data_IF_893363400771
#
_entry.id   IF_893363400771
#
_cell.length_a   1.000
_cell.length_b   1.000
_cell.length_c   1.000
_cell.angle_alpha   90.00
_cell.angle_beta   90.00
_cell.angle_gamma   90.00
#
_symmetry.space_group_name_H-M   'P 1'
#
loop_
_entity.id
_entity.type
_entity.pdbx_description
1 polymer ?
#
# COMPACT_ATOMS: atom_id res chain seq x y z
N UNK A 1 -19.83 -9.57 17.25
CA UNK A 1 -18.16 -9.50 18.05
C UNK A 1 -17.06 -10.34 17.81
N UNK A 2 -17.04 -11.62 16.87
CA UNK A 2 -16.50 -12.28 16.58
C UNK A 2 -16.04 -11.54 15.00
N UNK A 3 -16.87 -11.07 14.27
CA UNK A 3 -16.44 -9.96 12.97
C UNK A 3 -15.72 -9.01 13.14
N UNK A 4 -15.91 -8.18 14.27
CA UNK A 4 -15.10 -6.76 14.39
C UNK A 4 -13.70 -7.64 14.42
N UNK A 5 -13.50 -8.39 15.50
CA UNK A 5 -11.91 -8.92 16.11
C UNK A 5 -11.45 -9.65 14.60
N UNK A 6 -11.97 -10.37 13.74
CA UNK A 6 -11.57 -10.63 12.88
C UNK A 6 -10.94 -9.50 11.66
N UNK A 7 -11.88 -8.10 11.34
CA UNK A 7 -11.61 -7.38 10.82
C UNK A 7 -10.09 -6.55 11.26
N UNK A 8 -10.48 -6.57 12.83
CA UNK A 8 -9.27 -5.67 13.11
C UNK A 8 -7.93 -6.80 13.35
N UNK A 9 -7.51 -8.04 13.25
CA UNK A 9 -7.03 -8.81 13.23
C UNK A 9 -6.19 -8.32 11.64
N UNK A 10 -7.34 -8.70 10.72
CA UNK A 10 -6.67 -7.58 9.11
C UNK A 10 -5.34 -6.89 9.21
N UNK A 11 -5.58 -5.75 9.68
CA UNK A 11 -4.43 -4.58 9.66
C UNK A 11 -3.36 -5.42 10.37
N UNK A 12 -3.25 -6.11 11.79
CA UNK A 12 -1.11 -6.57 12.07
C UNK A 12 -1.32 -7.43 10.79
N UNK A 13 -2.05 -8.44 10.45
CA UNK A 13 -1.56 -9.62 9.33
C UNK A 13 -1.32 -8.54 8.35
N UNK A 14 -1.89 -7.90 7.49
CA UNK A 14 -1.79 -6.96 6.49
C UNK A 14 -0.05 -6.28 6.82
N UNK A 15 -0.29 -5.62 7.94
CA UNK A 15 1.16 -5.32 7.76
C UNK A 15 2.23 -6.04 8.61
N UNK A 16 2.40 -6.92 8.90
CA UNK A 16 3.20 -7.99 8.89
C UNK A 16 3.80 -8.45 7.40
N UNK A 17 2.30 -9.00 6.77
CA UNK A 17 3.24 -9.73 5.58
C UNK A 17 3.28 -8.15 4.43
N UNK A 18 3.28 -7.72 4.65
CA UNK A 18 4.12 -6.32 3.76
C UNK A 18 5.22 -6.10 4.10
N UNK A 19 5.53 -5.95 5.28
CA UNK A 19 6.70 -6.07 5.78
C UNK A 19 7.64 -7.63 6.06
N UNK A 20 7.31 -8.30 5.59
CA UNK A 20 8.10 -9.19 5.50
C UNK A 20 8.12 -9.51 3.91
N UNK A 21 7.52 -9.27 2.91
CA UNK A 21 7.00 -9.15 1.59
C UNK A 21 8.32 -8.55 1.05
N UNK A 22 8.46 -7.29 1.90
CA UNK A 22 9.05 -6.19 0.89
C UNK A 22 10.85 -6.35 1.96
N UNK A 23 10.86 -7.11 3.13
CA UNK A 23 11.97 -7.70 3.31
C UNK A 23 12.75 -8.40 1.84
N UNK A 24 11.85 -9.74 1.89
CA UNK A 24 11.97 -11.06 0.82
C UNK A 24 12.53 -9.97 -0.47
N UNK A 25 11.86 -8.91 -0.95
CA UNK A 25 12.02 -8.19 -2.17
C UNK A 25 13.38 -7.49 -1.71
N UNK A 26 13.80 -6.99 -0.87
CA UNK A 26 15.26 -6.60 -0.51
C UNK A 26 16.41 -7.36 -0.81
N UNK A 27 16.32 -8.32 -0.24
CA UNK A 27 16.94 -9.76 0.29
C UNK A 27 16.97 -10.86 -1.39
N UNK A 28 16.15 -10.65 -2.02
CA UNK A 28 15.75 -11.34 -3.42
C UNK A 28 16.61 -10.96 -4.56
N UNK A 29 16.14 -9.70 -4.59
CA UNK A 29 16.53 -8.39 -6.20
C UNK A 29 17.56 -7.48 -5.54
N UNK A 30 18.76 -7.18 -4.56
CA UNK A 30 19.83 -6.65 -3.86
C UNK A 30 19.70 -5.62 -5.00
N UNK A 31 19.72 -4.31 -4.84
CA UNK A 31 20.26 -3.31 -5.63
C UNK A 31 21.31 -1.68 -4.88
N UNK A 32 20.97 -2.14 -3.94
CA UNK A 32 21.45 -1.18 -2.85
C UNK A 32 20.71 -0.08 -1.54
N UNK A 33 21.29 0.10 -0.53
CA UNK A 33 20.52 1.05 0.11
C UNK A 33 19.55 2.07 0.14
N UNK A 34 19.71 2.81 -1.10
CA UNK A 34 19.61 3.92 -1.20
C UNK A 34 18.06 3.76 -2.54
N UNK A 35 18.32 2.87 -2.79
CA UNK A 35 17.08 2.32 -3.72
C UNK A 35 15.48 2.00 -3.03
N UNK A 36 14.72 2.17 -3.83
CA UNK A 36 13.21 2.10 -3.46
C UNK A 36 12.82 0.64 -3.73
N UNK A 37 11.89 0.21 -2.99
CA UNK A 37 11.50 -1.58 -3.21
C UNK A 37 10.83 -1.51 -4.75
N UNK A 38 10.23 -0.50 -5.03
CA UNK A 38 10.11 -0.58 -6.74
C UNK A 38 11.55 -0.34 -7.88
N UNK A 39 12.20 0.02 -7.19
CA UNK A 39 13.27 -0.18 -8.04
C UNK A 39 14.41 -0.99 -7.88
N UNK A 40 14.23 -2.24 -6.52
CA UNK A 40 14.89 -3.12 -6.33
C UNK A 40 14.06 -4.53 -7.45
N UNK A 41 12.83 -4.20 -7.80
CA UNK A 41 12.37 -5.46 -8.45
C UNK A 41 11.93 -4.81 -9.81
N UNK A 42 12.78 -3.21 -10.48
CA UNK A 42 12.17 -2.93 -11.74
C UNK A 42 12.80 -4.23 -12.91
N UNK A 43 13.99 -4.54 -13.00
CA UNK A 43 14.88 -5.43 -13.36
C UNK A 43 14.16 -6.85 -14.11
N UNK A 44 13.47 -7.61 -12.57
CA UNK A 44 13.39 -8.56 -12.76
C UNK A 44 11.76 -8.88 -12.75
N UNK A 45 11.26 -9.86 -14.05
CA UNK A 45 9.96 -10.48 -14.15
C UNK A 45 9.45 -10.97 -12.89
N UNK A 46 9.86 -11.35 -12.59
CA UNK A 46 9.42 -12.38 -11.60
C UNK A 46 9.40 -11.17 -10.20
N UNK A 47 10.57 -10.28 -10.25
CA UNK A 47 9.90 -9.50 -8.90
C UNK A 47 9.01 -8.33 -8.92
N UNK A 48 8.83 -7.64 -10.10
CA UNK A 48 7.69 -7.35 -10.60
C UNK A 48 6.21 -8.14 -10.26
N UNK A 49 6.03 -9.55 -10.81
CA UNK A 49 5.32 -10.11 -10.22
C UNK A 49 5.05 -10.53 -8.90
N UNK A 50 5.65 -10.60 -8.51
CA UNK A 50 5.59 -10.58 -7.12
C UNK A 50 5.56 -9.66 -5.59
N UNK A 51 5.95 -8.34 -6.27
CA UNK A 51 5.46 -7.36 -5.87
C UNK A 51 3.53 -6.58 -6.33
N UNK A 52 3.40 -6.84 -7.80
CA UNK A 52 1.87 -7.06 -7.51
C UNK A 52 1.03 -8.15 -7.10
N UNK A 53 1.82 -8.99 -7.01
CA UNK A 53 0.56 -10.21 -6.17
C UNK A 53 1.01 -10.02 -4.43
N UNK A 54 1.73 -9.29 -4.00
CA UNK A 54 2.13 -8.98 -2.51
C UNK A 54 0.94 -7.39 -2.64
N UNK A 55 0.89 -6.62 -2.87
CA UNK A 55 -0.18 -5.30 -3.24
C UNK A 55 -1.44 -6.34 -3.29
N UNK A 56 -1.81 -6.95 -4.37
CA UNK A 56 -3.24 -7.58 -4.53
C UNK A 56 -3.73 -8.17 -3.39
N UNK A 57 -2.75 -8.37 -2.39
CA UNK A 57 -3.21 -9.46 -1.30
C UNK A 57 -3.37 -8.37 0.10
N UNK A 58 -1.97 -7.45 0.37
CA UNK A 58 -2.28 -6.73 1.27
C UNK A 58 -3.14 -5.50 0.95
N UNK A 59 -3.93 -5.10 0.20
CA UNK A 59 -4.29 -3.51 -0.48
C UNK A 59 -5.91 -4.09 0.49
N UNK A 60 -6.16 -5.07 -0.29
CA UNK A 60 -8.02 -5.63 -0.12
C UNK A 60 -7.91 -5.87 1.51
N UNK A 61 -6.71 -6.51 1.96
CA UNK A 61 -7.12 -6.70 3.52
C UNK A 61 -7.31 -5.34 4.29
N UNK A 62 -5.87 -4.59 4.09
CA UNK A 62 -6.57 -3.28 4.62
C UNK A 62 -7.49 -2.62 4.36
N UNK A 63 -8.26 -2.66 3.35
CA UNK A 63 -9.23 -1.86 2.91
C UNK A 63 -10.16 -2.71 3.75
N UNK A 64 -10.13 -4.01 3.84
CA UNK A 64 -11.75 -4.51 5.02
C UNK A 64 -11.43 -3.76 6.36
N UNK A 65 -9.83 -4.15 6.40
CA UNK A 65 -9.86 -3.47 7.90
C UNK A 65 -9.90 -1.98 8.57
N UNK A 66 -9.95 -1.13 7.31
CA UNK A 66 -10.50 0.40 7.62
C UNK A 66 -11.95 0.20 7.50
N UNK A 67 -12.48 -0.13 6.36
CA UNK A 67 -13.84 -0.26 6.25
C UNK A 67 -14.99 -1.00 7.27
N UNK A 68 -14.38 -2.13 7.62
CA UNK A 68 -14.95 -3.25 8.57
C UNK A 68 -15.17 -2.72 9.97
N UNK A 69 -13.98 -2.20 10.20
CA UNK A 69 -13.23 -2.01 11.79
C UNK A 69 -12.54 -0.82 12.38
N UNK A 70 -11.81 -0.44 11.17
CA UNK A 70 -11.62 1.29 11.97
C UNK A 70 -12.19 2.19 11.21
N UNK A 71 -12.85 2.35 10.68
CA UNK A 71 -13.80 3.52 10.52
C UNK A 71 -15.03 3.26 10.94
N UNK A 72 -15.52 2.35 11.39
CA UNK A 72 -17.22 2.15 11.88
C UNK A 72 -16.37 2.42 13.69
N UNK A 73 -15.34 2.04 13.62
CA UNK A 73 -14.76 1.99 15.51
C UNK A 73 -14.89 3.37 16.02
N UNK A 74 -14.43 4.30 14.61
CA UNK A 74 -13.65 5.47 15.96
C UNK A 74 -14.79 6.80 15.08
N UNK A 75 -16.01 6.08 14.07
CA UNK A 75 -17.10 6.78 13.68
C UNK A 75 -16.70 7.98 12.49
N UNK A 76 -15.46 7.56 11.72
CA UNK A 76 -15.17 8.74 10.87
C UNK A 76 -15.58 9.20 9.74
N UNK A 77 -15.27 10.62 9.04
CA UNK A 77 -16.27 10.65 7.95
C UNK A 77 -16.01 9.92 6.81
N UNK A 78 -17.27 10.27 5.81
CA UNK A 78 -17.36 9.63 4.75
C UNK A 78 -15.87 10.53 3.79
N UNK A 79 -15.08 11.87 4.11
CA UNK A 79 -13.94 11.81 3.74
C UNK A 79 -12.98 11.22 4.06
N UNK A 80 -12.43 10.99 4.98
CA UNK A 80 -11.48 9.79 5.52
C UNK A 80 -11.58 8.48 4.53
N UNK A 81 -12.65 7.81 4.23
CA UNK A 81 -12.96 6.62 3.41
C UNK A 81 -13.19 7.17 1.82
N UNK A 82 -12.94 8.15 1.51
CA UNK A 82 -12.46 8.68 0.10
C UNK A 82 -11.08 8.64 -0.15
N UNK A 83 -10.61 9.19 0.65
CA UNK A 83 -8.96 9.61 0.98
C UNK A 83 -8.43 8.31 0.86
N UNK A 84 -8.95 6.91 2.14
CA UNK A 84 -8.34 5.66 1.78
C UNK A 84 -8.67 5.29 0.56
N UNK A 85 -9.35 5.25 -0.09
CA UNK A 85 -10.10 5.00 -1.35
C UNK A 85 -9.09 5.30 -2.56
N UNK A 86 -8.72 6.68 -2.55
CA UNK A 86 -7.81 6.93 -3.71
C UNK A 86 -6.76 6.64 -3.50
N UNK A 87 -6.17 6.52 -1.79
CA UNK A 87 -5.02 6.22 -1.53
C UNK A 87 -4.54 4.79 -1.97
N UNK A 88 -5.37 3.48 -1.67
CA UNK A 88 -5.16 2.60 -1.98
C UNK A 88 -5.07 2.16 -3.62
N UNK A 89 -6.02 2.76 -4.24
CA UNK A 89 -5.93 2.89 -5.59
C UNK A 89 -4.76 3.64 -6.55
N UNK A 90 -4.34 4.55 -6.38
CA UNK A 90 -2.92 4.89 -6.41
C UNK A 90 -1.58 4.30 -6.11
N UNK A 91 -2.04 3.71 -4.95
CA UNK A 91 -0.97 2.74 -4.33
C UNK A 91 -0.81 1.62 -5.61
N UNK A 92 -2.11 0.89 -5.77
CA UNK A 92 -2.15 -0.10 -6.85
C UNK A 92 -1.58 0.07 -8.08
N UNK A 93 -2.17 0.98 -8.71
CA UNK A 93 -1.70 1.21 -9.59
C UNK A 93 -0.20 1.97 -10.04
N UNK A 94 0.12 2.50 -8.80
CA UNK A 94 2.04 2.75 -8.69
C UNK A 94 2.52 1.26 -9.01
N UNK A 95 2.15 0.21 -8.52
CA UNK A 95 2.59 -1.37 -8.16
C UNK A 95 2.62 -1.72 -9.67
N UNK A 96 1.42 -1.66 -10.30
CA UNK A 96 1.47 -2.15 -11.99
C UNK A 96 2.48 -1.50 -13.00
N UNK A 97 2.81 0.00 -12.44
CA UNK A 97 3.75 0.37 -13.21
C UNK A 97 5.25 0.05 -12.68
N UNK A 98 6.19 -0.21 -12.93
CA UNK A 98 7.71 -0.76 -12.80
C UNK A 98 8.17 0.75 -13.13
N UNK A 99 9.33 0.56 -12.21
CA UNK A 99 10.42 1.98 -11.75
C UNK A 99 11.23 1.68 -12.89
N UNK A 100 11.33 1.62 -14.17
CA UNK A 100 12.44 1.37 -14.87
C UNK A 100 13.11 2.37 -15.78
N UNK A 101 12.36 3.21 -15.39
CA UNK A 101 13.33 4.56 -16.13
C UNK A 101 12.30 5.23 -17.24
N UNK A 102 13.16 6.63 -17.92
CA UNK A 102 12.11 7.39 -18.51
C UNK A 102 10.47 7.30 -18.43
N UNK A 103 9.12 7.33 -19.21
CA UNK A 103 7.95 7.72 -19.05
C UNK A 103 7.34 6.88 -18.14
N UNK A 104 7.60 5.67 -17.56
CA UNK A 104 7.37 4.44 -16.67
C UNK A 104 7.43 4.95 -14.90
N UNK A 105 8.79 5.56 -15.69
CA UNK A 105 8.96 5.86 -13.60
C UNK A 105 8.58 7.49 -13.88
N UNK A 106 8.13 8.05 -14.44
CA UNK A 106 7.39 9.28 -14.07
C UNK A 106 6.08 9.36 -13.68
N UNK A 107 5.18 8.17 -14.44
CA UNK A 107 4.23 7.99 -13.67
C UNK A 107 3.79 6.90 -12.50
N UNK A 108 4.78 6.02 -12.26
CA UNK A 108 5.38 5.87 -11.12
C UNK A 108 5.59 6.49 -9.72
N UNK A 109 6.43 7.33 -10.12
CA UNK A 109 6.76 8.74 -9.15
C UNK A 109 5.37 9.74 -8.93
N UNK A 110 4.33 9.76 -10.26
CA UNK A 110 3.44 10.38 -9.94
C UNK A 110 2.32 10.00 -8.85
N UNK A 111 2.04 8.63 -9.00
CA UNK A 111 1.16 7.90 -8.37
C UNK A 111 1.56 7.70 -6.90
N UNK A 112 2.96 7.61 -6.64
CA UNK A 112 2.82 7.59 -5.45
C UNK A 112 3.04 8.79 -4.13
N UNK A 113 3.43 10.08 -5.52
CA UNK A 113 3.08 10.88 -4.71
C UNK A 113 2.01 11.11 -4.46
N UNK A 114 0.90 10.81 -5.48
CA UNK A 114 -0.68 11.38 -5.30
C UNK A 114 -1.00 10.07 -4.09
N UNK A 115 -0.66 9.30 -4.01
CA UNK A 115 -1.01 8.14 -2.89
C UNK A 115 -0.92 8.72 -1.66
N UNK A 116 0.58 9.86 -1.50
CA UNK A 116 1.53 9.99 -0.38
C UNK A 116 0.82 11.22 0.53
N UNK A 117 0.02 12.09 -0.93
CA UNK A 117 -0.56 13.04 -0.14
C UNK A 117 -1.95 12.98 0.37
N UNK A 118 -2.95 11.82 -0.40
CA UNK A 118 -3.99 11.61 0.00
C UNK A 118 -3.56 10.86 1.62
N UNK A 119 -2.59 10.44 1.92
CA UNK A 119 -2.62 9.92 3.58
C UNK A 119 -2.59 11.16 4.38
N UNK A 120 -2.11 12.48 4.16
CA UNK A 120 -2.10 12.96 4.67
C UNK A 120 -3.43 14.05 5.11
N UNK A 121 -4.01 14.16 4.22
CA UNK A 121 -5.31 14.39 4.82
C UNK A 121 -6.60 13.63 6.40
N UNK A 122 -6.01 12.13 5.75
CA UNK A 122 -6.52 11.02 6.49
C UNK A 122 -5.89 11.35 8.37
N UNK A 123 -4.35 11.61 8.14
CA UNK A 123 -3.53 11.83 9.16
C UNK A 123 -3.93 13.01 10.12
N UNK A 124 -4.44 14.15 9.79
CA UNK A 124 -4.96 14.94 10.29
C UNK A 124 -6.61 15.02 10.78
N UNK A 125 -7.33 14.11 10.20
CA UNK A 125 -8.46 13.77 10.27
C UNK A 125 -8.51 12.95 11.67
N UNK A 126 -7.29 12.19 12.02
CA UNK A 126 -7.05 11.30 13.25
C UNK A 126 -6.60 12.14 14.36
N UNK A 127 -6.12 13.52 13.85
CA UNK A 127 -5.32 14.11 15.09
C UNK A 127 -5.95 15.25 15.52
N UNK A 128 -7.13 15.48 14.51
CA UNK A 128 -8.56 16.67 15.30
C UNK A 128 -9.32 16.26 16.00
#
# INVERSE_FOLDING_TARGET
>A
MEANEAFKSLGIVSALVLFCGLWFVVKKWPQGNDKTFSQHIASSRAGVLFYIGLFSIVLPMLLLFFMGWFIPTYELSSWFTLFILIAATTQFLCTLIPETGGNKSKYHRLLAFASANCLLPTVLILVM
#
